data_IF_593944119694
#
_entry.id   IF_593944119694
#
_cell.length_a   1.000
_cell.length_b   1.000
_cell.length_c   1.000
_cell.angle_alpha   90.00
_cell.angle_beta   90.00
_cell.angle_gamma   90.00
#
_symmetry.space_group_name_H-M   'P 1'
#
loop_
_entity.id
_entity.type
_entity.pdbx_description
1 polymer ?
#
# COMPACT_ATOMS: atom_id res chain seq x y z
N UNK A 1 10.07 -7.70 -16.69
CA UNK A 1 9.61 -6.57 -17.19
C UNK A 1 10.28 -5.58 -16.51
N UNK A 2 11.34 -5.69 -15.40
CA UNK A 2 12.28 -4.97 -14.34
C UNK A 2 13.74 -5.43 -15.24
N UNK A 3 13.94 -6.26 -16.42
CA UNK A 3 15.16 -6.15 -16.72
C UNK A 3 15.90 -5.56 -17.84
N UNK A 4 16.70 -4.79 -17.00
CA UNK A 4 17.65 -3.87 -17.98
C UNK A 4 17.48 -3.21 -19.43
N UNK A 5 16.67 -2.85 -19.54
CA UNK A 5 16.30 -1.93 -20.87
C UNK A 5 16.56 -0.62 -20.29
N UNK A 6 17.28 0.32 -20.76
CA UNK A 6 17.81 1.32 -20.56
C UNK A 6 17.03 2.56 -20.16
N UNK A 7 15.82 2.43 -20.87
CA UNK A 7 14.68 3.26 -21.02
C UNK A 7 13.84 2.97 -19.18
N UNK A 8 13.87 2.16 -18.81
CA UNK A 8 13.72 1.63 -17.11
C UNK A 8 14.28 2.29 -16.34
N UNK A 9 15.21 2.38 -16.08
CA UNK A 9 16.52 3.00 -15.19
C UNK A 9 16.12 4.61 -15.15
N UNK A 10 15.86 5.14 -16.60
CA UNK A 10 15.95 6.45 -16.73
C UNK A 10 14.01 7.02 -15.86
N UNK A 11 13.35 6.20 -16.48
CA UNK A 11 11.93 5.94 -15.78
C UNK A 11 11.98 6.23 -14.56
N UNK A 12 12.75 5.61 -13.84
CA UNK A 12 13.01 5.35 -12.24
C UNK A 12 13.75 6.47 -11.76
N UNK A 13 14.47 6.86 -12.68
CA UNK A 13 15.66 8.43 -12.01
C UNK A 13 14.58 9.61 -11.99
N UNK A 14 13.42 9.32 -13.14
CA UNK A 14 12.90 10.12 -13.11
C UNK A 14 11.20 10.46 -12.31
N UNK A 15 11.00 9.13 -11.81
CA UNK A 15 9.99 9.59 -10.97
C UNK A 15 10.76 9.48 -9.60
N UNK A 16 12.06 8.83 -9.23
CA UNK A 16 12.12 9.60 -7.96
C UNK A 16 12.74 11.18 -8.02
N UNK A 17 13.31 11.70 -8.97
CA UNK A 17 13.37 13.34 -9.20
C UNK A 17 11.61 13.93 -8.89
N UNK A 18 10.66 13.17 -9.23
CA UNK A 18 9.33 14.23 -9.47
C UNK A 18 8.95 13.86 -8.08
N UNK A 19 9.23 12.63 -7.35
CA UNK A 19 9.02 12.54 -5.69
C UNK A 19 9.87 13.19 -4.78
N UNK A 20 11.18 13.57 -5.60
CA UNK A 20 12.31 14.55 -4.42
C UNK A 20 11.81 16.10 -4.85
N UNK A 21 11.29 16.95 -3.88
CA UNK A 21 10.96 18.05 -3.77
C UNK A 21 11.91 19.11 -3.89
N UNK A 22 12.96 18.82 -2.84
CA UNK A 22 13.81 19.67 -2.44
C UNK A 22 15.18 19.39 -3.50
N UNK A 23 14.97 18.54 -3.73
CA UNK A 23 16.08 17.66 -4.73
C UNK A 23 17.84 17.46 -4.01
N UNK A 24 17.70 17.21 -2.71
CA UNK A 24 18.65 16.68 -2.20
C UNK A 24 19.13 15.37 -2.38
N UNK A 25 18.39 15.02 -2.68
CA UNK A 25 19.07 13.16 -3.87
C UNK A 25 18.44 12.37 -2.70
N UNK A 26 17.67 12.11 -2.06
CA UNK A 26 17.03 11.95 -0.90
C UNK A 26 15.26 11.63 -0.75
N UNK A 27 14.59 10.58 -0.37
CA UNK A 27 13.18 10.86 -0.47
C UNK A 27 13.13 10.48 1.35
N UNK A 28 12.68 11.94 1.70
CA UNK A 28 12.05 11.90 2.78
C UNK A 28 10.59 11.18 3.33
N UNK A 29 10.04 11.98 4.39
CA UNK A 29 8.63 11.51 4.88
C UNK A 29 7.67 12.46 4.37
N UNK A 30 8.57 13.82 4.01
CA UNK A 30 7.85 14.84 4.06
C UNK A 30 7.33 14.56 2.32
N UNK A 31 8.40 14.55 1.26
CA UNK A 31 8.57 14.13 0.30
C UNK A 31 7.13 13.41 -0.33
N UNK A 32 7.05 12.15 0.73
CA UNK A 32 5.94 11.32 0.61
C UNK A 32 4.70 11.68 0.70
N UNK A 33 4.39 12.01 1.96
CA UNK A 33 3.57 12.66 2.17
C UNK A 33 2.52 13.90 1.26
N UNK A 34 3.82 14.68 0.53
CA UNK A 34 3.40 15.87 0.08
C UNK A 34 2.56 15.15 -1.55
N UNK A 35 3.20 13.95 -1.95
CA UNK A 35 2.67 13.34 -3.03
C UNK A 35 1.12 12.52 -2.56
N UNK A 36 0.87 11.85 -1.33
CA UNK A 36 0.00 11.41 -0.86
C UNK A 36 -1.02 12.47 -0.37
N UNK A 37 -1.26 13.27 -0.17
CA UNK A 37 -1.97 14.12 0.49
C UNK A 37 -2.38 14.97 -0.24
N UNK A 38 -3.88 14.99 -1.47
CA UNK A 38 -4.18 15.49 -2.16
C UNK A 38 -4.81 16.83 -1.59
N UNK A 39 -5.10 18.40 -2.19
CA UNK A 39 -5.44 19.54 -1.73
C UNK A 39 -7.11 18.69 -2.05
N UNK A 40 -7.36 19.15 -0.12
CA UNK A 40 -8.68 18.69 0.27
C UNK A 40 -9.29 17.62 1.06
N UNK A 41 -7.93 16.61 1.21
CA UNK A 41 -8.00 15.84 2.33
C UNK A 41 -8.04 16.16 3.60
N UNK A 42 -8.94 15.96 4.59
CA UNK A 42 -9.08 15.83 5.90
C UNK A 42 -7.49 15.82 6.91
N UNK A 43 -7.52 16.81 8.15
CA UNK A 43 -6.58 16.37 8.78
C UNK A 43 -6.04 15.12 9.42
N UNK A 44 -7.07 14.57 9.76
CA UNK A 44 -7.07 13.06 9.89
C UNK A 44 -6.07 11.98 9.02
N UNK A 45 -6.40 11.84 7.80
CA UNK A 45 -5.34 11.30 6.68
C UNK A 45 -4.33 11.81 6.58
N UNK A 46 -4.04 12.74 7.28
CA UNK A 46 -2.29 13.80 7.16
C UNK A 46 -1.72 12.92 7.98
N UNK A 47 -2.64 12.47 9.13
CA UNK A 47 -1.25 12.30 9.93
C UNK A 47 -1.13 10.60 9.90
N UNK A 48 -1.85 9.89 9.04
CA UNK A 48 -2.27 8.38 8.73
C UNK A 48 -0.58 8.21 7.93
N UNK A 49 -1.02 9.68 7.03
CA UNK A 49 -0.02 9.13 5.87
C UNK A 49 1.02 9.52 6.48
N UNK A 50 1.11 10.29 7.37
CA UNK A 50 3.05 10.67 7.83
C UNK A 50 3.53 9.95 8.79
N UNK A 51 2.70 8.97 9.21
CA UNK A 51 3.09 7.84 10.14
C UNK A 51 3.46 6.92 9.15
N UNK A 52 2.78 6.44 8.15
CA UNK A 52 2.42 5.23 6.89
C UNK A 52 4.43 5.47 6.05
N UNK A 53 4.40 6.93 5.93
CA UNK A 53 5.55 7.65 5.80
C UNK A 53 6.86 7.50 6.40
N UNK A 54 7.01 7.70 7.58
CA UNK A 54 8.08 7.31 8.50
C UNK A 54 8.52 5.79 8.37
N UNK A 55 6.90 4.92 8.57
CA UNK A 55 7.51 3.98 8.40
C UNK A 55 8.19 3.19 7.20
N UNK A 56 7.70 3.73 6.20
CA UNK A 56 8.03 3.57 4.75
C UNK A 56 9.65 3.89 4.63
N UNK A 57 9.67 4.60 4.77
CA UNK A 57 11.36 5.43 4.80
C UNK A 57 12.21 4.74 5.77
N UNK A 58 12.10 4.37 7.18
CA UNK A 58 12.85 3.53 7.99
C UNK A 58 12.81 2.40 7.82
N UNK A 59 11.70 1.64 7.01
CA UNK A 59 11.85 0.28 6.30
C UNK A 59 12.99 0.09 5.08
N UNK A 60 13.03 1.54 4.25
CA UNK A 60 13.77 1.20 2.79
C UNK A 60 15.05 2.32 3.47
N UNK A 61 15.04 3.12 4.53
CA UNK A 61 16.02 3.95 4.32
C UNK A 61 17.46 2.83 4.38
N UNK A 62 18.66 4.39 4.55
CA UNK A 62 19.90 3.74 4.13
C UNK A 62 20.48 4.05 6.40
N UNK A 63 20.72 2.56 6.66
CA UNK A 63 21.33 2.15 7.93
C UNK A 63 22.52 3.45 8.09
N UNK A 64 22.55 4.07 8.91
CA UNK A 64 23.68 4.98 9.34
C UNK A 64 23.79 6.30 8.66
N UNK A 65 23.02 6.50 7.78
CA UNK A 65 23.29 7.82 6.63
C UNK A 65 22.99 8.75 7.75
N UNK A 66 23.63 10.05 7.45
CA UNK A 66 22.89 11.20 7.98
C UNK A 66 22.11 11.81 7.77
N UNK A 67 21.55 11.46 6.61
CA UNK A 67 20.19 11.85 5.88
C UNK A 67 19.09 10.85 6.87
N UNK A 68 17.82 11.31 6.83
CA UNK A 68 16.64 10.17 6.96
C UNK A 68 16.04 10.27 5.67
N UNK A 69 15.86 9.57 4.90
CA UNK A 69 15.68 9.20 3.79
C UNK A 69 16.05 7.92 2.68
N UNK A 70 15.36 8.10 2.00
CA UNK A 70 15.46 6.90 0.49
C UNK A 70 16.39 7.33 -0.36
N UNK A 71 17.78 6.92 -0.96
CA UNK A 71 18.55 7.02 -2.07
C UNK A 71 17.68 6.62 -3.26
N UNK A 72 18.13 6.87 -4.57
CA UNK A 72 17.52 5.87 -5.85
C UNK A 72 17.85 4.52 -5.87
N UNK A 73 19.23 3.99 -5.38
CA UNK A 73 19.24 2.64 -5.70
C UNK A 73 18.56 2.05 -4.30
N UNK A 74 18.25 2.72 -2.88
CA UNK A 74 17.07 2.16 -1.75
C UNK A 74 15.78 2.15 -2.61
N UNK A 75 15.33 2.73 -3.25
CA UNK A 75 13.74 3.43 -3.88
C UNK A 75 13.33 2.05 -4.73
N UNK A 76 14.63 1.94 -5.69
CA UNK A 76 14.70 0.78 -6.88
C UNK A 76 14.31 -0.14 -5.93
N UNK A 77 15.08 -0.76 -4.80
CA UNK A 77 15.27 -2.00 -3.91
C UNK A 77 13.72 -2.15 -3.24
N UNK A 78 13.07 -1.23 -3.09
CA UNK A 78 11.77 -0.89 -2.32
C UNK A 78 11.07 -1.24 -3.56
N UNK A 79 10.55 -0.64 -4.06
CA UNK A 79 9.83 -1.25 -5.84
C UNK A 79 10.02 -2.66 -5.94
N UNK A 80 10.94 -3.33 -6.06
CA UNK A 80 11.10 -4.20 -6.61
C UNK A 80 10.49 -5.37 -5.59
N UNK A 81 11.11 -4.91 -4.17
CA UNK A 81 10.54 -5.91 -2.99
C UNK A 81 9.25 -5.95 -2.13
N UNK A 82 8.14 -4.82 -3.17
CA UNK A 82 6.92 -4.24 -3.03
C UNK A 82 6.48 -5.57 -4.22
N UNK A 83 6.70 -5.18 -4.92
CA UNK A 83 5.85 -6.20 -6.58
C UNK A 83 6.20 -7.62 -6.50
N UNK A 84 6.98 -8.39 -5.19
CA UNK A 84 7.17 -9.56 -5.01
C UNK A 84 6.35 -9.85 -3.77
N UNK A 85 6.22 -8.69 -2.78
CA UNK A 85 5.19 -9.28 -1.78
C UNK A 85 3.90 -9.05 -2.56
N UNK A 86 3.70 -8.46 -3.31
CA UNK A 86 2.17 -8.01 -4.21
C UNK A 86 1.72 -9.44 -4.95
N UNK A 87 2.35 -9.99 -5.93
CA UNK A 87 2.61 -11.15 -6.22
C UNK A 87 2.41 -12.62 -5.38
N UNK A 88 3.32 -12.10 -4.28
CA UNK A 88 2.79 -13.67 -3.13
C UNK A 88 1.22 -13.71 -2.76
N UNK A 89 0.70 -12.06 -2.66
CA UNK A 89 -0.74 -12.25 -2.04
C UNK A 89 -1.76 -12.43 -2.82
N UNK A 90 -1.41 -12.55 -3.82
CA UNK A 90 -2.42 -13.09 -5.19
C UNK A 90 -2.89 -14.51 -5.19
N UNK A 91 -1.84 -15.60 -4.51
CA UNK A 91 -2.34 -16.85 -4.79
C UNK A 91 -2.94 -17.18 -3.93
N UNK A 92 -2.80 -17.18 -2.86
CA UNK A 92 -4.16 -17.23 -1.46
C UNK A 92 -5.25 -16.81 -1.19
N UNK A 93 -5.99 -15.94 -2.22
CA UNK A 93 -7.17 -15.69 -2.11
C UNK A 93 -7.72 -16.37 -3.20
N UNK A 94 -7.64 -17.80 -3.69
CA UNK A 94 -8.77 -18.76 -4.13
C UNK A 94 -8.87 -19.72 -3.63
N UNK A 95 -8.81 -19.97 -2.22
CA UNK A 95 -8.97 -20.86 -1.07
C UNK A 95 -10.31 -20.45 -0.54
N UNK A 96 -11.34 -21.33 -0.97
CA UNK A 96 -12.54 -21.87 -0.15
C UNK A 96 -13.75 -20.63 -0.32
N UNK A 97 -14.34 -19.81 -1.46
CA UNK A 97 -15.95 -20.37 -0.95
C UNK A 97 -16.60 -21.46 -1.37
N UNK A 98 -16.70 -21.92 -0.44
CA UNK A 98 -17.32 -23.76 0.08
C UNK A 98 -19.33 -22.71 0.44
N UNK A 99 -19.86 -23.07 -0.81
CA UNK A 99 -21.47 -22.84 -1.04
C UNK A 99 -21.81 -23.47 0.28
N UNK A 100 -22.06 -22.40 1.42
CA UNK A 100 -23.31 -23.48 2.48
C UNK A 100 -24.18 -22.73 1.97
N UNK A 101 -24.96 -23.30 0.83
CA UNK A 101 -26.68 -23.09 0.57
C UNK A 101 -27.00 -24.13 1.15
N UNK A 102 -27.35 -24.34 2.39
CA UNK A 102 -27.98 -25.49 2.53
C UNK A 102 -29.57 -24.92 2.86
N UNK A 103 -30.46 -25.20 2.66
CA UNK A 103 -31.73 -25.32 2.70
C UNK A 103 -32.57 -25.12 3.85
N UNK A 104 -32.58 -24.70 5.21
CA UNK A 104 -33.89 -24.75 5.86
C UNK A 104 -35.32 -23.41 5.39
N UNK A 105 -35.83 -24.11 4.38
CA UNK A 105 -37.12 -23.86 3.87
C UNK A 105 -38.17 -25.29 4.16
N UNK A 106 -39.40 -25.54 5.02
CA UNK A 106 -39.71 -26.22 4.92
C UNK A 106 -39.71 -26.62 6.47
N UNK A 107 -40.63 -26.52 7.29
CA UNK A 107 -42.09 -26.41 7.95
C UNK A 107 -42.57 -26.67 9.24
N UNK A 108 -43.21 -25.36 9.67
CA UNK A 108 -44.37 -25.57 9.93
C UNK A 108 -45.02 -26.79 11.30
N UNK A 109 -45.77 -25.71 11.92
CA UNK A 109 -46.67 -25.58 13.50
C UNK A 109 -47.17 -24.85 13.65
N UNK A 110 -48.09 -23.92 13.08
CA UNK A 110 -49.32 -24.50 13.85
C UNK A 110 -49.75 -23.98 15.12
N UNK A 111 -50.97 -22.95 15.20
CA UNK A 111 -51.59 -22.95 16.77
C UNK A 111 -51.31 -21.73 17.30
N UNK A 112 -52.11 -20.76 17.80
CA UNK A 112 -52.61 -20.64 18.92
C UNK A 112 -53.27 -19.20 18.96
N UNK A 113 -55.08 -19.07 18.68
CA UNK A 113 -56.32 -19.14 20.00
C UNK A 113 -56.13 -17.51 20.48
N UNK A 114 -57.18 -16.90 20.14
CA UNK A 114 -57.32 -15.78 20.18
C UNK A 114 -58.05 -15.55 22.06
N UNK A 115 -58.33 -14.29 22.33
CA UNK A 115 -59.03 -13.93 22.72
C UNK A 115 -59.58 -12.41 23.32
N UNK A 116 -61.16 -12.01 22.86
CA UNK A 116 -61.59 -10.63 23.01
C UNK A 116 -61.99 -10.53 24.26
#
# INVERSE_FOLDING_TARGET
WLVSNSSWSEILRLAFRYLDLDNDGLLGPQDIVTHLVMPGVEAADHADAWSAAHLWVARWGIPGSSGTGVDGPSFRAALLAAHREADSQAFDDSGEQEDENEEDELQGVEYFRGRV
#
